data_IF_254555908048
#
_entry.id   IF_254555908048
#
_cell.length_a   1.000
_cell.length_b   1.000
_cell.length_c   1.000
_cell.angle_alpha   90.00
_cell.angle_beta   90.00
_cell.angle_gamma   90.00
#
_symmetry.space_group_name_H-M   'P 1'
#
loop_
_entity.id
_entity.type
_entity.pdbx_description
1 polymer ?
#
# COMPACT_ATOMS: atom_id res chain seq x y z
N UNK A 1 4.82 18.22 33.80
CA UNK A 1 4.29 17.75 32.79
C UNK A 1 3.88 18.78 31.81
N UNK A 2 4.81 18.20 30.88
CA UNK A 2 4.48 17.11 30.02
C UNK A 2 5.49 16.81 29.38
N UNK A 3 5.60 15.51 29.31
CA UNK A 3 6.61 14.55 28.72
C UNK A 3 6.78 14.60 27.07
N UNK A 4 7.47 15.77 26.56
CA UNK A 4 7.77 15.68 25.11
C UNK A 4 7.75 13.93 24.88
N UNK A 5 6.75 13.73 23.91
CA UNK A 5 6.66 12.40 23.09
C UNK A 5 7.83 12.53 21.88
N UNK A 6 9.05 12.36 22.14
CA UNK A 6 10.08 11.91 21.30
C UNK A 6 9.73 10.59 20.89
N UNK A 7 8.30 10.86 19.71
CA UNK A 7 8.66 9.49 18.98
C UNK A 7 9.51 9.25 17.58
N UNK A 8 10.45 8.28 18.39
CA UNK A 8 11.72 8.06 17.34
C UNK A 8 10.85 7.32 16.47
N UNK A 9 10.92 8.09 15.27
CA UNK A 9 10.36 7.89 13.70
C UNK A 9 11.36 6.55 13.45
N UNK A 10 11.11 5.27 13.79
CA UNK A 10 11.18 3.95 12.78
C UNK A 10 10.99 3.88 11.50
N UNK A 11 11.36 4.71 10.80
CA UNK A 11 11.04 4.45 9.40
C UNK A 11 11.41 3.21 9.18
N UNK A 12 9.98 2.59 8.45
CA UNK A 12 10.28 1.47 7.84
C UNK A 12 10.53 1.47 6.36
N UNK A 13 11.65 0.42 6.22
CA UNK A 13 11.80 0.27 4.47
C UNK A 13 10.67 -0.01 3.69
N UNK A 14 9.21 -0.75 4.16
CA UNK A 14 8.29 -1.06 3.45
C UNK A 14 6.61 -0.64 4.09
N UNK A 15 6.00 -0.19 3.23
CA UNK A 15 4.86 0.16 3.80
C UNK A 15 3.42 -0.13 3.12
N UNK A 16 2.77 -1.45 3.86
CA UNK A 16 1.09 -1.66 3.19
C UNK A 16 0.13 -0.62 2.85
N UNK A 17 0.07 -0.37 1.84
CA UNK A 17 -1.29 0.53 1.85
C UNK A 17 -2.30 -0.60 1.39
N UNK A 18 -3.43 0.23 2.33
CA UNK A 18 -4.47 -0.88 2.14
C UNK A 18 -6.03 0.32 1.57
N UNK A 19 -6.46 0.01 0.67
CA UNK A 19 -7.77 0.69 -0.07
C UNK A 19 -9.01 -0.50 0.21
N UNK A 20 -9.67 0.12 0.96
CA UNK A 20 -10.79 -0.87 1.05
C UNK A 20 -12.26 0.23 0.10
N UNK A 21 -12.63 -0.67 -0.56
CA UNK A 21 -13.63 -0.04 -2.18
C UNK A 21 -15.14 -0.82 -1.61
N UNK A 22 -16.00 -0.51 -2.79
CA UNK A 22 -17.19 -1.14 -3.38
C UNK A 22 -16.66 -2.57 -3.98
N UNK A 23 -17.40 -3.24 -4.19
CA UNK A 23 -17.13 -4.63 -4.84
C UNK A 23 -16.80 -4.29 -6.40
N UNK A 24 -16.12 -5.54 -7.14
CA UNK A 24 -15.66 -4.60 -8.50
C UNK A 24 -14.75 -3.42 -9.32
N UNK A 25 -14.40 -2.57 -8.19
CA UNK A 25 -13.56 -1.78 -8.36
C UNK A 25 -12.10 -1.79 -8.03
N UNK A 26 -11.52 -3.42 -7.75
CA UNK A 26 -10.39 -3.17 -7.48
C UNK A 26 -9.30 -3.35 -8.41
N UNK A 27 -9.48 -3.41 -9.83
CA UNK A 27 -8.86 -3.53 -11.06
C UNK A 27 -8.32 -2.01 -11.21
N UNK A 28 -9.55 -0.79 -10.54
CA UNK A 28 -9.28 0.45 -10.94
C UNK A 28 -7.98 0.99 -10.05
N UNK A 29 -8.21 0.29 -9.00
CA UNK A 29 -6.92 0.88 -8.09
C UNK A 29 -5.35 -0.07 -8.28
N UNK A 30 -5.48 -1.34 -8.81
CA UNK A 30 -4.27 -2.21 -9.13
C UNK A 30 -3.65 -1.05 -10.44
N UNK A 31 -4.58 -1.14 -11.09
CA UNK A 31 -3.89 -0.58 -12.09
C UNK A 31 -3.24 1.24 -12.04
N UNK A 32 -3.85 2.02 -11.23
CA UNK A 32 -3.84 2.77 -10.38
C UNK A 32 -2.77 2.76 -9.81
N UNK A 33 -2.09 1.83 -8.94
CA UNK A 33 -1.06 1.48 -8.28
C UNK A 33 -0.08 1.06 -9.17
N UNK A 34 -0.44 0.46 -10.21
CA UNK A 34 1.04 -0.44 -10.65
C UNK A 34 1.84 0.74 -11.67
N UNK A 35 0.70 1.82 -12.23
CA UNK A 35 1.37 2.83 -13.30
C UNK A 35 1.66 3.51 -12.49
N UNK A 36 1.88 3.67 -11.12
CA UNK A 36 2.33 4.72 -10.35
C UNK A 36 3.32 4.31 -9.97
N UNK A 37 3.64 2.87 -9.97
CA UNK A 37 5.63 2.14 -9.76
C UNK A 37 5.35 0.85 -8.81
N UNK A 38 3.67 0.50 -8.39
CA UNK A 38 3.30 -0.53 -7.69
C UNK A 38 3.80 -2.26 -8.37
N UNK A 39 4.02 -2.83 -7.71
CA UNK A 39 4.52 -4.45 -8.57
C UNK A 39 3.34 -5.21 -9.07
N UNK A 40 2.34 -5.10 -7.73
CA UNK A 40 1.21 -5.63 -7.84
C UNK A 40 0.53 -5.32 -7.08
N UNK A 41 -1.15 -6.33 -6.17
CA UNK A 41 -1.45 -5.93 -5.28
C UNK A 41 -2.15 -7.57 -4.77
N UNK A 42 -2.56 -7.87 -3.34
CA UNK A 42 -3.57 -8.76 -2.81
C UNK A 42 -4.86 -8.39 -2.59
N UNK A 43 -5.82 -9.04 -3.24
CA UNK A 43 -7.33 -8.22 -3.03
C UNK A 43 -7.80 -9.52 -1.85
N UNK A 44 -8.32 -9.03 -1.21
CA UNK A 44 -9.61 -9.70 -0.24
C UNK A 44 -11.10 -9.27 -0.34
N UNK A 45 -11.55 -10.39 -0.55
CA UNK A 45 -13.36 -9.96 -0.64
C UNK A 45 -13.76 -10.12 1.14
N UNK A 46 -14.63 -9.19 1.09
CA UNK A 46 -15.04 -9.28 2.37
C UNK A 46 -16.56 -7.89 2.34
N UNK A 47 -17.05 -7.50 3.94
CA UNK A 47 -18.67 -7.15 4.01
C UNK A 47 -18.21 -5.70 4.89
N UNK A 48 -18.33 -4.61 4.47
CA UNK A 48 -17.90 -3.24 5.34
C UNK A 48 -19.76 -3.06 5.92
N UNK A 49 -19.81 -2.44 6.97
CA UNK A 49 -20.70 -1.44 7.71
C UNK A 49 -20.77 0.15 7.69
N UNK A 50 -19.67 0.54 6.67
CA UNK A 50 -19.49 1.81 7.01
C UNK A 50 -20.60 2.88 6.31
N UNK A 51 -21.37 2.34 5.49
CA UNK A 51 -22.78 3.05 5.00
C UNK A 51 -23.55 3.08 5.89
N UNK A 52 -24.69 3.74 6.02
CA UNK A 52 -25.91 3.84 6.98
C UNK A 52 -26.64 2.49 6.57
N UNK A 53 -26.96 2.22 7.87
CA UNK A 53 -27.75 0.84 7.99
C UNK A 53 -28.46 0.55 7.14
N UNK A 54 -28.48 0.21 5.68
CA UNK A 54 -29.32 -0.35 4.80
C UNK A 54 -30.42 -1.28 5.55
N UNK A 55 -31.61 -1.04 6.53
CA UNK A 55 -32.12 -2.24 6.30
C UNK A 55 -33.08 -2.33 5.53
N UNK A 56 -32.95 -3.69 4.80
CA UNK A 56 -34.40 -4.11 3.89
C UNK A 56 -35.05 -5.28 4.35
N UNK A 57 -36.29 -5.07 4.71
CA UNK A 57 -37.34 -5.77 5.42
C UNK A 57 -36.79 -6.38 6.87
N UNK A 58 -36.03 -5.23 7.84
CA UNK A 58 -35.94 -5.41 9.19
C UNK A 58 -34.60 -6.55 9.35
N UNK A 59 -33.57 -6.53 8.19
CA UNK A 59 -32.58 -7.17 8.02
C UNK A 59 -31.25 -6.35 7.56
N UNK A 60 -30.18 -5.90 8.34
CA UNK A 60 -29.01 -5.26 8.42
C UNK A 60 -28.31 -5.82 6.95
N UNK A 61 -28.44 -4.81 5.90
CA UNK A 61 -28.05 -5.09 4.93
C UNK A 61 -26.24 -4.64 4.70
N UNK A 62 -25.06 -5.62 4.92
CA UNK A 62 -23.71 -5.59 4.74
C UNK A 62 -23.56 -5.50 3.33
N UNK A 63 -22.75 -4.34 3.06
CA UNK A 63 -22.28 -3.92 1.38
C UNK A 63 -21.23 -5.13 1.37
N UNK A 64 -21.00 -5.78 0.27
CA UNK A 64 -19.82 -5.90 -0.32
C UNK A 64 -18.67 -5.29 -0.37
N UNK A 65 -17.74 -5.21 0.13
CA UNK A 65 -16.41 -4.43 0.01
C UNK A 65 -14.65 -5.77 -0.82
N UNK A 66 -13.97 -4.81 -1.22
CA UNK A 66 -12.57 -5.38 -1.34
C UNK A 66 -11.53 -4.77 -0.67
N UNK A 67 -10.58 -5.38 0.00
CA UNK A 67 -9.55 -4.56 0.16
C UNK A 67 -8.80 -5.35 -0.27
N UNK A 68 -7.80 -4.28 -1.09
CA UNK A 68 -6.49 -3.97 -2.04
C UNK A 68 -5.57 -3.81 -1.24
N UNK A 69 -4.50 -4.68 -0.74
CA UNK A 69 -3.45 -4.70 -0.18
C UNK A 69 -2.15 -4.41 -1.33
N UNK A 70 -1.18 -3.54 -0.71
CA UNK A 70 -0.26 -3.21 -1.64
C UNK A 70 1.29 -2.61 -0.92
N UNK A 71 2.12 -3.81 -0.99
CA UNK A 71 3.25 -3.33 -0.34
C UNK A 71 4.22 -3.46 -1.25
N UNK A 72 4.37 -1.53 -0.94
CA UNK A 72 5.60 -0.82 -1.06
C UNK A 72 6.55 0.02 -0.70
N UNK A 73 7.85 0.67 -1.07
CA UNK A 73 8.55 1.05 -0.40
C UNK A 73 7.94 1.90 0.18
N UNK A 74 8.14 2.49 1.66
CA UNK A 74 8.15 3.72 1.88
C UNK A 74 8.30 4.98 1.47
N UNK A 75 9.34 4.96 0.62
CA UNK A 75 9.45 6.21 -0.89
C UNK A 75 8.79 6.67 -1.46
N UNK A 76 8.04 5.34 -2.17
CA UNK A 76 7.09 5.45 -2.97
C UNK A 76 5.47 5.48 -2.54
N UNK A 77 5.35 5.09 -1.27
CA UNK A 77 4.18 5.17 -0.98
C UNK A 77 3.16 6.31 -1.51
N UNK A 78 3.29 7.44 -0.60
CA UNK A 78 2.58 8.83 -0.95
C UNK A 78 2.68 9.17 -2.72
N UNK A 79 3.15 8.77 -3.47
CA UNK A 79 3.37 8.76 -4.75
C UNK A 79 1.99 7.77 -5.37
N UNK A 80 2.14 6.19 -4.85
CA UNK A 80 1.41 5.67 -5.14
C UNK A 80 -0.05 5.73 -4.48
N UNK A 81 -0.17 6.38 -3.11
CA UNK A 81 -1.59 6.35 -2.58
C UNK A 81 -2.22 7.62 -3.27
N UNK A 82 -1.34 8.54 -3.85
CA UNK A 82 -2.24 9.69 -4.39
C UNK A 82 -2.72 9.43 -5.73
N UNK A 83 -1.54 8.56 -6.50
CA UNK A 83 -2.36 8.02 -7.93
C UNK A 83 -3.43 6.89 -8.04
N UNK A 84 -3.44 6.05 -6.78
CA UNK A 84 -4.60 5.62 -6.28
C UNK A 84 -6.04 6.62 -6.22
N UNK A 85 -5.65 7.61 -5.52
CA UNK A 85 -6.94 8.68 -4.78
C UNK A 85 -7.51 9.39 -6.24
N UNK A 86 -6.37 9.91 -6.57
CA UNK A 86 -6.76 10.57 -8.32
C UNK A 86 -7.43 9.56 -9.81
N UNK A 87 -7.44 8.20 -9.57
CA UNK A 87 -8.02 7.64 -10.62
C UNK A 87 -9.40 6.97 -10.24
N UNK A 88 -9.46 6.42 -9.04
CA UNK A 88 -10.62 5.97 -8.32
C UNK A 88 -11.27 6.61 -7.58
N UNK A 89 -11.00 8.09 -7.60
CA UNK A 89 -12.41 8.99 -7.08
C UNK A 89 -12.89 8.35 -5.42
N UNK A 90 -11.40 7.91 -4.50
CA UNK A 90 -11.78 7.54 -3.16
C UNK A 90 -12.58 8.60 -2.39
N UNK A 91 -12.63 10.19 -2.89
CA UNK A 91 -12.79 10.92 -2.52
C UNK A 91 -14.42 11.33 -2.48
N UNK A 92 -15.32 10.86 -3.44
CA UNK A 92 -16.28 10.26 -3.41
C UNK A 92 -17.30 9.57 -2.54
N UNK A 93 -18.41 9.96 -1.79
CA UNK A 93 -19.08 9.47 -0.79
C UNK A 93 -19.36 8.14 -1.30
N UNK A 94 -19.25 7.07 -0.49
CA UNK A 94 -19.37 5.68 -0.73
C UNK A 94 -18.76 5.19 -1.12
N UNK A 95 -17.86 4.90 -2.20
CA UNK A 95 -16.44 4.74 -2.89
C UNK A 95 -15.69 3.73 -2.35
N UNK A 96 -15.02 4.30 -1.07
CA UNK A 96 -13.97 3.74 -0.26
C UNK A 96 -13.09 4.81 0.40
N UNK A 97 -12.18 4.23 1.03
CA UNK A 97 -10.52 5.16 1.54
C UNK A 97 -9.61 4.35 1.44
N UNK A 98 -8.68 5.04 1.50
CA UNK A 98 -7.22 4.12 1.54
C UNK A 98 -6.03 5.03 2.86
N UNK A 99 -5.42 3.55 3.26
CA UNK A 99 -4.96 4.24 4.23
C UNK A 99 -3.61 3.39 4.08
N UNK A 100 -2.41 3.64 4.92
CA UNK A 100 -1.14 2.81 4.89
C UNK A 100 -0.69 2.42 6.16
N UNK A 101 0.00 1.49 6.48
CA UNK A 101 0.66 0.96 7.94
C UNK A 101 2.27 0.35 7.63
N UNK A 102 2.82 1.20 8.56
CA UNK A 102 4.25 0.55 8.66
C UNK A 102 4.27 -1.22 8.30
N UNK A 103 5.22 -1.11 7.55
CA UNK A 103 5.94 -2.93 7.57
C UNK A 103 7.27 -3.01 8.29
N UNK A 104 7.30 -4.09 9.60
CA UNK A 104 8.40 -4.06 10.16
C UNK A 104 9.67 -4.72 9.76
N UNK A 105 9.08 -6.06 9.22
CA UNK A 105 9.73 -7.00 8.80
C UNK A 105 8.93 -7.56 7.10
N UNK A 106 9.99 -7.78 6.31
CA UNK A 106 9.26 -8.33 4.56
C UNK A 106 9.98 -9.45 4.71
N UNK A 107 10.12 -10.72 3.94
CA UNK A 107 11.01 -12.07 3.24
C UNK A 107 9.76 -12.77 2.16
N UNK A 108 10.81 -12.89 1.34
CA UNK A 108 10.24 -13.54 0.30
C UNK A 108 10.20 -13.00 -1.25
N UNK A 109 10.38 -11.82 -0.83
CA UNK A 109 11.06 -10.34 -2.08
C UNK A 109 12.13 -10.86 -3.07
N UNK A 110 11.43 -11.76 -4.36
CA UNK A 110 12.23 -11.80 -4.97
C UNK A 110 13.36 -10.47 -5.50
N UNK A 111 12.42 -9.65 -5.95
CA UNK A 111 12.93 -7.92 -6.50
C UNK A 111 14.57 -7.58 -5.55
N UNK A 112 13.78 -7.66 -4.29
CA UNK A 112 14.87 -7.45 -2.92
C UNK A 112 16.24 -8.04 -3.12
N UNK A 113 15.99 -9.32 -3.35
CA UNK A 113 17.54 -9.99 -3.13
C UNK A 113 18.22 -9.72 -5.25
N UNK A 114 17.24 -9.22 -6.13
CA UNK A 114 18.13 -8.41 -7.17
C UNK A 114 18.89 -7.27 -6.83
N UNK A 115 17.96 -6.38 -6.47
CA UNK A 115 18.49 -5.50 -6.02
C UNK A 115 19.74 -5.20 -5.29
N UNK A 116 19.96 -5.91 -4.14
CA UNK A 116 20.95 -6.43 -3.23
C UNK A 116 22.26 -6.65 -4.07
N UNK A 117 22.34 -7.28 -5.27
CA UNK A 117 23.38 -8.28 -5.98
C UNK A 117 23.55 -7.39 -6.90
N UNK A 118 22.76 -6.29 -7.53
CA UNK A 118 23.25 -5.34 -7.90
C UNK A 118 24.09 -4.54 -7.60
N UNK A 119 23.93 -3.98 -6.28
CA UNK A 119 24.64 -2.63 -5.16
C UNK A 119 25.70 -3.82 -4.93
N UNK A 120 25.86 -4.62 -4.68
CA UNK A 120 26.86 -5.47 -4.44
C UNK A 120 27.98 -5.78 -5.43
N UNK A 121 27.31 -5.69 -6.73
CA UNK A 121 28.44 -5.60 -8.28
C UNK A 121 28.93 -4.36 -8.24
N UNK A 122 28.10 -3.22 -8.32
CA UNK A 122 28.63 -2.26 -8.34
C UNK A 122 29.48 -1.45 -7.29
N UNK A 123 29.53 -1.47 -6.00
CA UNK A 123 30.64 -1.47 -4.77
C UNK A 123 31.81 -2.43 -5.20
N UNK A 124 31.94 -3.52 -5.40
CA UNK A 124 32.95 -4.30 -5.98
C UNK A 124 33.35 -3.68 -7.28
N UNK A 125 32.52 -3.39 -8.29
CA UNK A 125 33.23 -2.70 -9.02
C UNK A 125 34.21 -1.19 -8.86
N UNK A 126 33.73 -0.58 -7.99
CA UNK A 126 34.15 0.43 -7.84
C UNK A 126 35.34 0.48 -6.33
N UNK A 127 35.64 -0.58 -5.73
CA UNK A 127 36.52 -0.98 -5.19
C UNK A 127 37.79 -1.56 -5.86
N UNK A 128 37.82 -2.21 -7.00
CA UNK A 128 38.62 -2.79 -8.10
C UNK A 128 38.91 -1.29 -8.67
N UNK A 129 38.66 -0.27 -8.93
CA UNK A 129 39.25 1.32 -9.18
C UNK A 129 40.23 1.98 -8.62
N UNK A 130 39.64 1.71 -7.41
CA UNK A 130 40.46 1.99 -6.33
C UNK A 130 41.60 1.87 -5.80
N UNK A 131 41.92 0.80 -6.38
CA UNK A 131 43.38 -0.09 -5.90
C UNK A 131 44.34 -0.01 -7.36
N UNK A 132 43.92 0.93 -8.43
CA UNK A 132 45.23 1.05 -9.42
C UNK A 132 45.40 2.60 -9.42
#
# INVERSE_FOLDING_TARGET
>A
MEKTINSTKNKSEYDMIVAIIGRGFSDYVVSAARDAGATGATIVYGRGTADADKQVFGISLQPERELVLILVKSNERRTIMQAISDKTSLMEEGRGFCFSLPVSEVFGLKRVAEQKKEQIKKAKALEKQKRK
#
